data_IF_920756759559
#
_entry.id   IF_920756759559
#
_cell.length_a   1.000
_cell.length_b   1.000
_cell.length_c   1.000
_cell.angle_alpha   90.00
_cell.angle_beta   90.00
_cell.angle_gamma   90.00
#
_symmetry.space_group_name_H-M   'P 1'
#
loop_
_entity.id
_entity.type
_entity.pdbx_description
1 polymer ?
#
# COMPACT_ATOMS: atom_id res chain seq x y z
N UNK A 1 14.18 14.30 1.57
CA UNK A 1 14.12 13.64 2.16
C UNK A 1 15.33 13.47 3.14
N UNK A 2 15.42 13.83 4.59
CA UNK A 2 17.34 13.66 5.01
C UNK A 2 17.19 12.52 5.59
N UNK A 3 16.89 11.17 4.79
CA UNK A 3 17.17 9.91 5.21
C UNK A 3 18.23 9.32 4.23
N UNK A 4 18.96 8.28 4.83
CA UNK A 4 19.98 7.55 4.08
C UNK A 4 19.14 6.99 3.23
N UNK A 5 19.42 6.52 2.01
CA UNK A 5 18.95 5.61 1.14
C UNK A 5 19.03 4.17 1.27
N UNK A 6 19.98 4.11 2.31
CA UNK A 6 19.47 2.72 3.01
C UNK A 6 18.60 2.48 3.78
N UNK A 7 17.73 3.34 4.08
CA UNK A 7 16.29 3.02 4.84
C UNK A 7 15.53 2.24 3.64
N UNK A 8 15.80 2.59 2.01
CA UNK A 8 14.84 2.03 1.31
C UNK A 8 14.99 0.48 1.59
N UNK A 9 16.28 -0.19 1.90
CA UNK A 9 16.28 -1.84 1.89
C UNK A 9 15.38 -2.23 3.15
N UNK A 10 14.53 -1.57 3.97
CA UNK A 10 13.76 -2.36 4.75
C UNK A 10 12.77 -2.59 4.22
N UNK A 11 11.55 -1.49 3.56
CA UNK A 11 10.46 -1.96 2.89
C UNK A 11 10.74 -2.74 1.59
N UNK A 12 11.88 -2.68 0.84
CA UNK A 12 12.33 -3.36 -0.59
C UNK A 12 12.47 -5.18 0.54
N UNK A 13 12.84 -4.97 1.84
CA UNK A 13 12.79 -6.44 2.51
C UNK A 13 11.93 -7.16 2.84
N UNK A 14 10.92 -6.13 3.78
CA UNK A 14 9.55 -6.57 3.55
C UNK A 14 8.80 -7.30 2.33
N UNK A 15 8.73 -6.59 1.40
CA UNK A 15 8.42 -7.18 0.07
C UNK A 15 9.17 -8.13 -0.57
N UNK A 16 10.65 -8.60 -0.45
CA UNK A 16 11.28 -9.64 -0.92
C UNK A 16 10.85 -10.72 0.44
N UNK A 17 10.63 -10.66 1.79
CA UNK A 17 10.76 -11.50 2.75
C UNK A 17 9.01 -12.03 1.96
N UNK A 18 8.18 -11.73 1.99
CA UNK A 18 6.63 -11.81 1.76
C UNK A 18 6.83 -12.81 0.67
N UNK A 19 7.36 -12.06 -0.75
CA UNK A 19 7.46 -12.86 -1.92
C UNK A 19 7.69 -14.05 -1.66
N UNK A 20 9.26 -14.33 -0.93
CA UNK A 20 9.80 -15.33 -0.86
C UNK A 20 8.90 -16.41 -0.13
N UNK A 21 8.33 -16.05 1.03
CA UNK A 21 6.98 -16.65 1.81
C UNK A 21 5.69 -17.20 1.14
N UNK A 22 5.35 -16.50 -0.23
CA UNK A 22 4.35 -16.74 -1.17
C UNK A 22 4.91 -17.60 -1.82
N UNK A 23 5.82 -17.55 -2.72
CA UNK A 23 6.52 -18.49 -3.53
C UNK A 23 6.51 -19.77 -2.90
N UNK A 24 6.90 -19.91 -2.22
CA UNK A 24 7.62 -21.67 -1.15
C UNK A 24 6.09 -21.82 -0.53
N UNK A 25 4.83 -21.26 -1.07
CA UNK A 25 3.69 -21.59 -0.18
C UNK A 25 2.82 -21.80 -1.79
N UNK A 26 3.62 -21.42 -3.09
CA UNK A 26 3.01 -21.90 -4.17
C UNK A 26 2.06 -20.52 -4.58
N UNK A 27 1.82 -19.47 -3.97
CA UNK A 27 1.34 -18.54 -3.93
C UNK A 27 1.90 -16.63 -3.89
N UNK A 28 3.08 -17.33 -5.42
CA UNK A 28 3.70 -16.18 -5.28
C UNK A 28 3.16 -15.17 -5.89
N UNK A 29 1.98 -15.33 -6.38
CA UNK A 29 1.11 -13.87 -6.70
C UNK A 29 0.84 -13.29 -5.89
N UNK A 30 0.26 -13.47 -5.07
CA UNK A 30 -0.32 -12.86 -3.57
C UNK A 30 0.85 -11.20 -3.06
N UNK A 31 2.10 -11.53 -3.66
CA UNK A 31 2.76 -10.53 -3.66
C UNK A 31 3.01 -9.08 -4.55
N UNK A 32 1.65 -9.50 -5.63
CA UNK A 32 0.96 -8.23 -5.86
C UNK A 32 -0.40 -7.92 -5.31
N UNK A 33 -0.77 -7.93 -4.10
CA UNK A 33 -1.88 -7.17 -3.09
C UNK A 33 -0.87 -6.03 -3.07
N UNK A 34 -1.96 -5.29 -3.45
CA UNK A 34 -1.70 -3.74 -3.16
C UNK A 34 -1.13 -3.43 -2.00
N UNK A 35 -1.17 -3.56 -0.91
CA UNK A 35 -0.43 -3.58 0.38
C UNK A 35 1.04 -4.07 0.11
N UNK A 36 1.75 -5.24 -0.24
CA UNK A 36 2.96 -5.92 -0.69
C UNK A 36 3.60 -4.77 -1.76
N UNK A 37 3.27 -4.18 -2.89
CA UNK A 37 3.24 -3.47 -4.26
C UNK A 37 3.40 -1.90 -3.40
N UNK A 38 2.91 -1.79 -2.48
CA UNK A 38 3.02 -0.45 -1.61
C UNK A 38 4.42 0.07 -0.84
N UNK A 39 4.78 -1.53 -0.09
CA UNK A 39 6.44 -1.43 0.18
C UNK A 39 7.34 -1.42 -1.13
N UNK A 40 7.42 -1.82 -2.26
CA UNK A 40 7.90 -1.59 -3.22
C UNK A 40 7.95 0.08 -3.64
N UNK A 41 6.96 0.64 -3.64
CA UNK A 41 6.83 1.93 -3.88
C UNK A 41 7.63 3.01 -3.01
N UNK A 42 7.05 2.57 -1.86
CA UNK A 42 7.90 2.88 -0.42
C UNK A 42 9.75 2.94 -1.03
N UNK A 43 10.05 1.75 -0.96
CA UNK A 43 11.25 1.46 -0.92
C UNK A 43 12.23 2.91 -2.48
N UNK A 44 11.50 2.25 -3.69
CA UNK A 44 11.62 3.24 -4.51
C UNK A 44 11.66 4.64 -4.44
N UNK A 45 10.56 5.03 -3.91
CA UNK A 45 9.91 6.62 -2.84
C UNK A 45 11.67 6.72 -2.08
N UNK A 46 12.06 5.90 -1.62
CA UNK A 46 12.87 6.41 -0.15
C UNK A 46 14.79 6.13 -1.44
N UNK A 47 15.01 5.50 -2.08
CA UNK A 47 16.02 5.43 -2.68
C UNK A 47 16.08 6.65 -3.82
N UNK A 48 15.18 6.88 -4.11
CA UNK A 48 15.46 8.12 -5.49
C UNK A 48 14.99 9.42 -4.59
N UNK A 49 15.08 9.08 -3.42
CA UNK A 49 14.61 10.44 -1.96
C UNK A 49 13.02 11.13 -2.52
N UNK A 50 12.36 10.95 -3.39
CA UNK A 50 11.11 11.40 -3.82
C UNK A 50 10.11 11.13 -2.77
N UNK A 51 10.14 12.19 -1.57
CA UNK A 51 8.75 12.29 -0.41
C UNK A 51 7.07 11.61 -0.95
N UNK A 52 7.25 12.13 -2.09
CA UNK A 52 5.73 12.24 -2.77
C UNK A 52 4.94 10.72 -2.81
N UNK A 53 6.26 10.01 -3.46
CA UNK A 53 6.18 8.43 -3.35
C UNK A 53 6.09 7.35 -2.12
N UNK A 54 6.61 7.81 -1.53
CA UNK A 54 6.40 7.64 0.16
C UNK A 54 5.11 7.89 1.16
N UNK A 55 4.77 9.06 0.16
CA UNK A 55 3.23 9.62 0.44
C UNK A 55 2.37 8.39 -0.09
N UNK A 56 2.46 8.83 -1.16
CA UNK A 56 1.53 7.62 -1.88
C UNK A 56 1.14 6.25 -1.57
N UNK A 57 2.89 5.48 -1.11
CA UNK A 57 2.57 4.03 -0.35
C UNK A 57 2.02 4.44 0.87
N UNK A 58 1.94 5.29 1.87
CA UNK A 58 1.23 5.43 2.95
C UNK A 58 -0.01 5.35 2.80
N UNK A 59 -0.57 6.19 2.01
CA UNK A 59 -2.18 6.39 1.71
C UNK A 59 -2.40 4.57 1.22
N UNK A 60 -2.01 3.99 0.45
CA UNK A 60 -2.03 2.72 -0.33
C UNK A 60 -2.42 1.60 1.06
N UNK A 61 -0.58 1.87 1.94
CA UNK A 61 -1.03 0.99 3.01
C UNK A 61 -2.42 1.42 4.14
N UNK A 62 -2.43 2.62 4.18
CA UNK A 62 -3.69 3.02 5.00
C UNK A 62 -4.96 2.27 4.66
N UNK A 63 -5.48 2.28 3.44
CA UNK A 63 -6.13 1.86 2.74
C UNK A 63 -6.40 1.20 2.59
N UNK A 64 -5.31 -0.06 2.80
CA UNK A 64 -5.41 -1.62 2.76
C UNK A 64 -5.16 -2.35 3.75
N UNK A 65 -4.87 -1.55 5.25
CA UNK A 65 -4.97 -1.96 6.38
C UNK A 65 -6.26 -2.26 7.03
N UNK A 66 -6.81 -1.77 6.85
CA UNK A 66 -8.42 -2.21 7.45
C UNK A 66 -9.15 -3.27 6.58
N UNK A 67 -8.72 -3.25 5.43
CA UNK A 67 -9.33 -4.63 4.32
C UNK A 67 -8.07 -5.53 5.24
N UNK A 68 -7.22 -5.63 5.08
CA UNK A 68 -6.04 -6.55 5.56
C UNK A 68 -6.58 -7.09 6.84
N UNK A 69 -6.85 -6.18 7.94
CA UNK A 69 -7.17 -6.79 9.55
C UNK A 69 -8.66 -7.61 9.19
N UNK A 70 -9.24 -7.14 8.57
CA UNK A 70 -10.81 -7.34 8.15
C UNK A 70 -10.58 -9.03 7.54
N UNK A 71 -9.49 -9.16 6.54
CA UNK A 71 -9.39 -10.58 6.07
C UNK A 71 -8.79 -11.92 7.10
N UNK A 72 -7.81 -10.87 7.93
CA UNK A 72 -7.13 -11.73 9.20
C UNK A 72 -8.41 -12.35 10.17
N UNK A 73 -9.09 -11.41 10.83
CA UNK A 73 -10.42 -11.41 11.31
C UNK A 73 -10.94 -12.79 10.89
N UNK A 74 -11.42 -12.58 9.34
CA UNK A 74 -12.35 -13.48 9.08
C UNK A 74 -11.98 -14.71 8.61
N UNK A 75 -10.49 -14.73 8.17
CA UNK A 75 -10.37 -16.27 7.79
C UNK A 75 -9.11 -16.60 9.06
N UNK A 76 -8.78 -16.02 9.94
CA UNK A 76 -8.09 -16.79 11.19
C UNK A 76 -6.89 -16.74 10.92
N UNK A 77 -5.98 -16.44 9.84
CA UNK A 77 -4.99 -16.91 8.87
C UNK A 77 -4.29 -15.66 9.64
N UNK A 78 -2.97 -16.08 10.31
CA UNK A 78 -2.00 -14.84 10.83
C UNK A 78 -0.79 -14.98 10.35
N UNK A 79 -0.51 -14.42 9.03
CA UNK A 79 1.30 -14.48 8.82
C UNK A 79 2.01 -13.50 9.52
N UNK A 80 3.33 -13.70 10.18
CA UNK A 80 3.95 -13.03 11.18
C UNK A 80 4.48 -12.13 9.93
N UNK A 81 4.91 -12.60 9.01
CA UNK A 81 5.69 -11.74 7.79
C UNK A 81 5.13 -10.86 7.36
N UNK A 82 3.64 -11.81 6.86
CA UNK A 82 2.68 -10.32 6.31
C UNK A 82 2.28 -9.43 7.82
N UNK A 83 2.23 -9.83 8.83
CA UNK A 83 1.93 -8.07 10.14
C UNK A 83 2.87 -7.31 9.78
N UNK A 84 4.80 -8.15 9.77
CA UNK A 84 5.71 -7.35 9.56
C UNK A 84 5.94 -6.53 8.48
N UNK A 85 5.54 -7.07 6.81
CA UNK A 85 5.54 -6.25 5.87
C UNK A 85 3.98 -5.27 5.89
N UNK A 86 3.11 -4.80 6.63
CA UNK A 86 2.48 -3.54 6.61
C UNK A 86 2.72 -3.09 8.06
N UNK A 87 2.84 -3.71 9.07
CA UNK A 87 3.06 -2.23 10.45
C UNK A 87 4.29 -1.88 10.46
N UNK A 88 5.13 -2.70 9.94
CA UNK A 88 7.09 -1.96 9.05
C UNK A 88 6.87 -1.06 7.92
N UNK A 89 6.11 -1.41 7.16
CA UNK A 89 5.98 -0.19 6.06
C UNK A 89 5.53 1.09 6.28
N UNK A 90 3.97 0.70 6.74
CA UNK A 90 3.49 1.91 7.93
C UNK A 90 4.44 2.53 8.76
N UNK A 91 4.74 1.95 9.45
CA UNK A 91 6.06 2.97 10.11
C UNK A 91 7.79 3.53 9.31
N UNK A 92 8.19 3.44 8.68
CA UNK A 92 9.01 3.39 7.90
C UNK A 92 8.16 4.46 6.83
N UNK A 93 7.36 4.45 5.90
CA UNK A 93 6.72 5.58 5.85
C UNK A 93 6.37 6.44 6.19
N UNK A 94 5.88 6.61 7.37
CA UNK A 94 5.25 7.50 8.30
C UNK A 94 6.66 8.38 9.02
N UNK A 95 7.88 7.48 9.34
CA UNK A 95 9.74 8.06 9.57
C UNK A 95 9.90 8.68 8.20
N UNK A 96 9.19 8.03 7.45
CA UNK A 96 10.39 8.86 6.09
C UNK A 96 9.22 10.11 5.71
N UNK A 97 8.35 10.11 6.00
CA UNK A 97 7.86 11.98 5.66
C UNK A 97 7.96 12.61 6.65
N UNK A 98 8.17 12.13 8.18
CA UNK A 98 8.64 12.52 9.35
C UNK A 98 10.48 13.48 9.02
N UNK A 99 11.26 12.95 8.31
CA UNK A 99 12.26 13.12 7.80
C UNK A 99 12.50 13.77 6.94
N UNK A 100 10.93 14.33 6.47
CA UNK A 100 11.50 15.06 4.74
C UNK A 100 11.16 17.06 5.43
N UNK A 101 12.01 17.62 4.76
CA UNK A 101 12.17 18.81 5.06
C UNK A 101 11.08 19.54 4.50
N UNK A 102 9.96 18.92 3.94
CA UNK A 102 9.59 19.59 2.82
C UNK A 102 7.74 19.35 2.43
N UNK A 103 6.77 19.84 2.69
CA UNK A 103 5.57 18.89 2.74
C UNK A 103 5.38 18.30 1.67
N UNK A 104 5.00 17.44 1.87
CA UNK A 104 4.56 16.89 -0.02
C UNK A 104 3.37 16.91 -0.63
N UNK A 105 3.41 17.47 -1.88
CA UNK A 105 2.50 17.31 -2.34
C UNK A 105 1.18 16.77 -2.83
N UNK A 106 0.02 17.21 -3.18
CA UNK A 106 -0.64 15.46 -3.37
C UNK A 106 -0.23 14.31 -3.81
N UNK A 107 -0.52 13.46 -3.29
CA UNK A 107 0.02 11.93 -3.70
C UNK A 107 -1.16 10.84 -3.98
N UNK A 108 -2.64 11.48 -3.72
CA UNK A 108 -3.53 10.52 -4.23
C UNK A 108 -3.50 9.55 -5.54
N UNK A 109 -3.39 10.38 -6.18
CA UNK A 109 -3.44 10.18 -7.76
C UNK A 109 -2.48 9.22 -8.32
N UNK A 110 -1.26 9.57 -7.34
CA UNK A 110 0.15 8.71 -7.74
C UNK A 110 -0.40 7.00 -7.02
N UNK A 111 -0.85 7.38 -5.99
CA UNK A 111 -1.23 5.91 -5.00
C UNK A 111 -2.26 5.31 -6.29
N UNK A 112 -3.81 6.18 -6.75
CA UNK A 112 -4.30 5.47 -7.38
C UNK A 112 -4.02 5.02 -8.80
N UNK A 113 -2.63 5.75 -9.12
CA UNK A 113 -2.41 4.51 -10.62
C UNK A 113 -1.69 3.88 -10.20
N UNK A 114 -1.01 3.34 -9.14
CA UNK A 114 -0.50 1.95 -8.64
C UNK A 114 -1.07 1.17 -8.37
N UNK A 115 -2.58 1.52 -7.45
CA UNK A 115 -3.43 0.60 -7.37
C UNK A 115 -3.94 -0.01 -8.25
N UNK A 116 -4.01 0.68 -10.05
CA UNK A 116 -4.67 0.30 -11.12
C UNK A 116 -3.38 -0.34 -11.76
N UNK A 117 -2.41 -0.24 -11.49
CA UNK A 117 -1.70 -0.84 -12.02
C UNK A 117 -1.18 -2.27 -11.61
N UNK A 118 -1.07 -2.50 -10.46
CA UNK A 118 -1.48 -3.31 -9.61
C UNK A 118 -2.83 -4.47 -10.32
N UNK A 119 -3.49 -3.79 -9.90
CA UNK A 119 -4.69 -4.78 -9.88
C UNK A 119 -4.57 -5.41 -11.71
N UNK A 120 -4.53 -4.02 -12.41
CA UNK A 120 -4.25 -4.61 -14.31
C UNK A 120 -3.21 -5.68 -14.43
N UNK A 121 -2.21 -5.98 -13.13
CA UNK A 121 -1.02 -6.94 -13.34
C UNK A 121 -1.69 -8.08 -12.90
N UNK A 122 -2.88 -7.99 -11.47
CA UNK A 122 -3.15 -9.10 -11.31
C UNK A 122 -3.99 -10.08 -12.40
N UNK A 123 -4.81 -8.92 -13.07
CA UNK A 123 -5.65 -9.47 -13.81
C UNK A 123 -5.26 -10.35 -15.27
N UNK A 124 -3.88 -9.84 -15.45
CA UNK A 124 -3.72 -10.19 -16.59
C UNK A 124 -2.42 -11.47 -16.56
N UNK A 125 -1.81 -11.69 -15.22
CA UNK A 125 -0.76 -12.77 -14.75
C UNK A 125 -0.97 -13.19 -13.75
N UNK A 126 -1.80 -12.75 -12.98
CA UNK A 126 -2.20 -13.86 -11.61
C UNK A 126 -3.26 -14.66 -11.80
N UNK A 127 -3.28 -16.05 -11.43
CA UNK A 127 -4.19 -16.92 -11.86
C UNK A 127 -5.84 -16.41 -11.16
N UNK A 128 -6.41 -16.67 -11.75
CA UNK A 128 -8.24 -16.16 -11.23
C UNK A 128 -8.38 -16.65 -9.84
N UNK A 129 -7.85 -18.25 -9.55
CA UNK A 129 -8.36 -18.73 -8.55
C UNK A 129 -7.77 -17.67 -7.27
N UNK A 130 -6.55 -17.13 -7.31
CA UNK A 130 -6.12 -16.25 -6.20
C UNK A 130 -7.35 -15.18 -6.01
N UNK A 131 -7.45 -14.72 -6.94
CA UNK A 131 -7.85 -13.30 -7.07
C UNK A 131 -7.75 -12.28 -6.63
N UNK A 132 -6.56 -12.20 -6.76
CA UNK A 132 -5.26 -10.72 -6.09
C UNK A 132 -5.91 -9.65 -6.30
N UNK A 133 -5.86 -8.78 -5.94
CA UNK A 133 -6.78 -7.67 -5.71
C UNK A 133 -8.47 -7.52 -6.25
N UNK A 134 -8.83 -8.42 -5.78
CA UNK A 134 -10.37 -9.37 -5.97
C UNK A 134 -10.36 -8.97 -7.82
N UNK A 135 -8.85 -9.01 -9.02
CA UNK A 135 -9.39 -8.68 -10.24
C UNK A 135 -10.22 -9.51 -11.17
N UNK A 136 -10.75 -10.97 -10.44
CA UNK A 136 -11.16 -11.99 -11.10
C UNK A 136 -12.63 -12.21 -11.21
N UNK A 137 -13.06 -11.84 -9.31
CA UNK A 137 -14.14 -12.16 -8.77
C UNK A 137 -14.48 -11.05 -7.80
N UNK A 138 -15.74 -10.94 -6.96
CA UNK A 138 -15.89 -10.32 -6.12
C UNK A 138 -15.33 -11.32 -4.56
N UNK A 139 -14.88 -9.94 -3.63
CA UNK A 139 -14.69 -10.59 -2.54
C UNK A 139 -15.58 -11.69 -1.46
N UNK A 140 -15.16 -12.86 -1.29
CA UNK A 140 -15.96 -13.85 -0.27
C UNK A 140 -17.51 -13.07 0.35
N UNK A 141 -18.49 -13.31 0.35
CA UNK A 141 -19.37 -12.42 1.20
C UNK A 141 -19.93 -11.48 0.54
N UNK A 142 -19.77 -11.12 -1.11
CA UNK A 142 -20.13 -10.21 -1.60
C UNK A 142 -20.62 -10.19 -2.80
N UNK A 143 -20.94 -11.42 -3.13
CA UNK A 143 -21.12 -12.14 -4.54
C UNK A 143 -23.00 -11.77 -5.04
N UNK A 144 -24.06 -11.54 -3.48
CA UNK A 144 -24.84 -11.15 -3.38
C UNK A 144 -25.49 -9.87 -3.52
N UNK A 145 -24.23 -8.80 -3.39
CA UNK A 145 -24.76 -6.86 -3.31
C UNK A 145 -24.49 -6.34 -4.99
N UNK A 146 -24.00 -7.53 -5.54
CA UNK A 146 -23.42 -6.90 -7.08
C UNK A 146 -24.26 -7.85 -8.01
N UNK A 147 -24.50 -7.76 -9.02
CA UNK A 147 -25.34 -7.99 -10.62
C UNK A 147 -23.76 -8.72 -11.21
N UNK A 148 -22.93 -8.05 -11.12
CA UNK A 148 -21.93 -8.27 -11.82
C UNK A 148 -20.55 -8.15 -11.58
N UNK A 149 -19.28 -8.80 -11.44
CA UNK A 149 -17.57 -8.32 -11.18
C UNK A 149 -17.67 -7.16 -11.47
N UNK A 150 -18.21 -6.57 -12.55
CA UNK A 150 -17.39 -5.53 -13.82
C UNK A 150 -18.60 -4.20 -12.39
N UNK A 151 -19.74 -4.15 -12.46
CA UNK A 151 -20.53 -3.10 -11.08
C UNK A 151 -19.43 -3.24 -9.82
N UNK A 152 -19.23 -4.43 -9.50
CA UNK A 152 -18.00 -4.75 -7.84
C UNK A 152 -16.84 -4.15 -8.37
N UNK A 153 -16.14 -4.17 -9.32
CA UNK A 153 -14.72 -3.58 -9.72
C UNK A 153 -14.95 -2.36 -9.68
N UNK A 154 -15.73 -1.82 -10.32
CA UNK A 154 -16.03 -0.01 -10.30
C UNK A 154 -16.09 0.61 -8.69
N UNK A 155 -17.12 -0.35 -8.01
CA UNK A 155 -17.66 0.35 -6.45
C UNK A 155 -16.31 0.20 -5.46
N UNK A 156 -15.48 -0.43 -5.82
CA UNK A 156 -14.19 -0.85 -5.04
C UNK A 156 -13.15 0.13 -5.21
N UNK A 157 -13.06 0.15 -6.72
CA UNK A 157 -12.18 0.87 -7.58
C UNK A 157 -12.68 2.65 -6.98
N UNK A 158 -14.09 2.89 -7.44
CA UNK A 158 -14.42 4.13 -6.68
C UNK A 158 -14.31 4.26 -4.76
N UNK A 159 -14.38 3.44 -4.36
CA UNK A 159 -13.85 3.25 -2.49
C UNK A 159 -12.75 3.67 -2.29
N UNK A 160 -11.70 3.08 -3.25
CA UNK A 160 -10.20 3.02 -3.05
C UNK A 160 -10.08 4.73 -3.64
N UNK A 161 -10.34 4.70 -4.57
CA UNK A 161 -10.08 6.00 -5.08
C UNK A 161 -10.73 7.44 -3.66
N UNK A 162 -11.75 7.26 -3.45
CA UNK A 162 -12.47 8.00 -2.02
C UNK A 162 -11.39 8.27 -1.04
N UNK A 163 -11.17 6.60 -1.02
CA UNK A 163 -10.16 6.67 0.75
C UNK A 163 -9.04 7.78 0.24
N UNK A 164 -7.87 7.01 -0.88
CA UNK A 164 -6.82 7.58 -1.04
C UNK A 164 -7.23 8.97 -1.20
N UNK A 165 -8.00 9.60 -1.60
CA UNK A 165 -8.34 11.48 -1.66
C UNK A 165 -8.83 11.76 -0.35
N UNK A 166 -9.02 10.87 0.25
CA UNK A 166 -9.99 11.79 1.65
C UNK A 166 -8.35 11.82 2.88
N UNK A 167 -7.64 10.14 2.74
CA UNK A 167 -6.65 10.07 3.13
C UNK A 167 -5.50 11.24 3.01
N UNK A 168 -5.44 11.63 1.76
CA UNK A 168 -4.42 12.54 1.14
C UNK A 168 -4.91 14.00 1.38
N UNK A 169 -5.88 14.70 2.31
CA UNK A 169 -6.69 15.57 2.72
C UNK A 169 -6.73 15.74 4.05
N UNK A 170 -6.71 14.51 4.65
CA UNK A 170 -6.74 14.22 6.12
C UNK A 170 -5.58 13.87 6.77
N UNK A 171 -4.35 13.62 6.12
CA UNK A 171 -3.11 13.34 6.57
C UNK A 171 -2.62 14.52 6.77
N UNK A 172 -2.44 15.46 7.98
CA UNK A 172 -2.06 16.33 7.67
C UNK A 172 -0.08 16.80 7.23
N UNK A 173 -0.46 17.86 6.40
CA UNK A 173 0.32 18.54 5.55
C UNK A 173 1.74 19.26 6.34
N UNK A 174 1.37 19.29 7.23
CA UNK A 174 2.29 19.59 8.72
C UNK A 174 3.14 18.46 9.76
N UNK A 175 3.31 17.24 8.60
CA UNK A 175 4.45 17.02 8.94
C UNK A 175 5.53 17.61 8.86
N UNK A 176 5.94 18.63 9.58
CA UNK A 176 7.10 19.15 9.59
C UNK A 176 7.63 19.30 11.40
N UNK A 177 8.81 19.13 11.58
CA UNK A 177 9.36 19.45 12.75
C UNK A 177 9.00 20.66 12.42
N UNK A 178 8.69 21.95 13.20
CA UNK A 178 8.62 22.96 12.93
C UNK A 178 10.18 23.50 13.89
N UNK A 179 11.33 23.48 13.02
CA UNK A 179 12.33 24.01 13.19
C UNK A 179 12.09 25.44 13.29
N UNK A 180 11.41 26.20 14.32
CA UNK A 180 11.61 27.22 14.93
C UNK A 180 13.31 27.18 15.23
N UNK A 181 14.29 28.00 14.12
CA UNK A 181 15.38 28.24 14.06
C UNK A 181 15.27 29.37 15.85
N UNK A 182 15.76 28.97 16.92
CA UNK A 182 15.89 29.90 17.78
C UNK A 182 17.52 30.62 17.15
N UNK A 183 17.18 31.78 16.22
CA UNK A 183 18.12 32.67 16.55
C UNK A 183 18.25 33.15 17.95
N UNK A 184 19.82 33.30 18.06
CA UNK A 184 20.06 33.92 18.69
C UNK A 184 20.32 35.49 18.47
#
# INVERSE_FOLDING_TARGET
MNLSRAWGLLPFGFFVAYLAMAVNAGRGWDALWVCHVANLLLAAGIFARRVRWARAALLLILAGLPLWAADMAHTGHVEGVSVVSHLGGFAVAVFALLRSPRPPGPAWGLALATYLAAQLAARLFAPPALNVNVAHAPYPGWEGWFESHAAYWVFVTAATAAALWLGDRLLPRRFLPTHRESRP
#
